data_IF_955089927183
#
_entry.id   IF_955089927183
#
_cell.length_a   1.000
_cell.length_b   1.000
_cell.length_c   1.000
_cell.angle_alpha   90.00
_cell.angle_beta   90.00
_cell.angle_gamma   90.00
#
_symmetry.space_group_name_H-M   'P 1'
#
loop_
_entity.id
_entity.type
_entity.pdbx_description
1 polymer ?
#
# COMPACT_ATOMS: atom_id res chain seq x y z
N UNK A 1 -33.61 3.83 -6.98
CA UNK A 1 -32.04 2.98 -7.37
C UNK A 1 -31.17 3.55 -6.06
N UNK A 2 -31.25 3.20 -4.88
CA UNK A 2 -30.17 3.25 -3.96
C UNK A 2 -28.54 3.49 -4.77
N UNK A 3 -27.94 4.53 -4.69
CA UNK A 3 -27.05 4.62 -5.16
C UNK A 3 -25.73 3.94 -3.82
N UNK A 4 -25.03 2.76 -4.12
CA UNK A 4 -24.40 2.05 -3.53
C UNK A 4 -22.67 3.27 -3.73
N UNK A 5 -22.52 3.62 -2.41
CA UNK A 5 -21.38 4.98 -2.96
C UNK A 5 -20.15 4.26 -1.61
N UNK A 6 -19.14 3.55 -2.36
CA UNK A 6 -18.01 3.18 -1.58
C UNK A 6 -17.17 4.00 -1.61
N UNK A 7 -16.90 4.65 -0.13
CA UNK A 7 -15.44 5.51 0.16
C UNK A 7 -14.97 5.04 1.00
N UNK A 8 -13.50 4.97 0.67
CA UNK A 8 -12.39 4.66 1.43
C UNK A 8 -12.31 3.45 1.74
N UNK A 9 -13.17 2.27 1.48
CA UNK A 9 -13.03 1.24 1.48
C UNK A 9 -12.42 -0.08 0.36
N UNK A 10 -11.61 -0.85 1.01
CA UNK A 10 -11.27 -1.90 -0.13
C UNK A 10 -11.62 -3.21 0.08
N UNK A 11 -11.77 -3.78 -1.34
CA UNK A 11 -11.70 -5.54 -0.97
C UNK A 11 -11.04 -6.10 -1.16
N UNK A 12 -10.85 -7.23 -0.16
CA UNK A 12 -10.29 -7.89 0.01
C UNK A 12 -10.39 -9.78 -0.42
N UNK A 13 -10.15 -10.74 -1.00
CA UNK A 13 -10.49 -11.69 -0.66
C UNK A 13 -9.62 -12.59 0.67
N UNK A 14 -10.87 -13.36 1.36
CA UNK A 14 -10.34 -14.27 2.09
C UNK A 14 -10.42 -16.08 2.42
N UNK A 15 -9.92 -16.84 2.52
CA UNK A 15 -10.47 -17.74 2.93
C UNK A 15 -11.39 -17.88 3.67
N UNK A 16 -12.17 -18.88 3.83
CA UNK A 16 -13.24 -18.87 5.34
C UNK A 16 -12.50 -20.27 6.39
N UNK A 17 -12.59 -19.29 7.27
CA UNK A 17 -11.80 -20.11 8.54
C UNK A 17 -12.85 -20.20 9.60
N UNK A 18 -13.74 -20.38 9.44
CA UNK A 18 -14.78 -21.37 10.49
C UNK A 18 -14.89 -23.02 10.18
N UNK A 19 -14.89 -23.49 11.49
CA UNK A 19 -14.76 -24.52 12.44
C UNK A 19 -15.95 -25.45 11.98
N UNK A 20 -17.23 -24.26 11.57
CA UNK A 20 -18.27 -24.87 10.96
C UNK A 20 -18.15 -24.71 9.51
N UNK A 21 -17.55 -24.57 8.78
CA UNK A 21 -17.71 -23.86 7.28
C UNK A 21 -17.75 -25.10 6.57
N UNK A 22 -18.37 -25.72 5.81
CA UNK A 22 -18.95 -27.08 5.04
C UNK A 22 -17.98 -26.87 3.54
N UNK A 23 -17.33 -26.07 3.50
CA UNK A 23 -16.52 -25.50 2.10
C UNK A 23 -15.44 -25.08 2.07
N UNK A 24 -14.40 -25.29 3.27
CA UNK A 24 -13.39 -24.96 3.73
C UNK A 24 -12.28 -23.89 2.37
N UNK A 25 -12.39 -24.09 1.55
CA UNK A 25 -12.14 -23.48 0.60
C UNK A 25 -12.65 -22.62 -1.10
N UNK A 26 -13.68 -22.30 -0.20
CA UNK A 26 -14.80 -21.09 -1.01
C UNK A 26 -14.31 -19.67 -0.23
N UNK A 27 -13.53 -18.72 -1.16
CA UNK A 27 -12.83 -17.85 -0.50
C UNK A 27 -13.77 -16.39 -0.95
N UNK A 28 -14.60 -15.92 -0.41
CA UNK A 28 -15.55 -14.50 -0.01
C UNK A 28 -14.55 -13.51 0.00
N UNK A 29 -15.32 -12.20 -1.58
CA UNK A 29 -15.08 -11.02 -1.12
C UNK A 29 -15.00 -10.26 0.49
N UNK A 30 -14.78 -9.85 0.79
CA UNK A 30 -14.91 -9.05 2.32
C UNK A 30 -14.31 -7.15 2.16
N UNK A 31 -15.46 -6.75 2.35
CA UNK A 31 -15.08 -4.97 2.69
C UNK A 31 -14.67 -5.02 3.85
N UNK A 32 -13.17 -4.56 3.47
CA UNK A 32 -12.17 -3.70 4.82
C UNK A 32 -13.19 -1.97 4.57
N UNK A 33 -12.69 -1.64 6.01
CA UNK A 33 -13.48 0.09 6.23
C UNK A 33 -11.83 0.17 7.24
N UNK A 34 -11.92 1.48 7.73
CA UNK A 34 -11.35 2.38 7.72
C UNK A 34 -10.10 2.03 8.09
N UNK A 35 -9.14 1.78 9.04
CA UNK A 35 -7.69 1.68 9.33
C UNK A 35 -7.30 0.29 8.36
N UNK A 36 -8.08 -0.68 8.76
CA UNK A 36 -7.78 -1.73 7.69
C UNK A 36 -7.95 -1.13 6.39
N UNK A 37 -8.93 -0.94 5.64
CA UNK A 37 -8.44 -0.65 4.73
C UNK A 37 -7.55 0.66 4.06
N UNK A 38 -7.23 1.46 4.78
CA UNK A 38 -6.18 2.55 4.70
C UNK A 38 -4.77 1.48 4.64
N UNK A 39 -4.83 0.55 5.02
CA UNK A 39 -3.51 -0.52 5.27
C UNK A 39 -3.40 -0.81 4.32
N UNK A 40 -4.22 -1.67 3.36
CA UNK A 40 -4.53 -1.79 2.01
C UNK A 40 -3.71 -1.13 0.61
N UNK A 41 -4.78 0.30 1.11
CA UNK A 41 -4.60 0.97 0.01
C UNK A 41 -3.09 1.72 0.09
N UNK A 42 -3.03 1.58 1.34
CA UNK A 42 -0.89 2.48 1.11
C UNK A 42 -0.55 1.49 0.99
N UNK A 43 -0.67 0.12 1.23
CA UNK A 43 0.10 -1.15 0.67
C UNK A 43 0.09 -1.32 -0.72
N UNK A 44 -1.17 -0.58 -1.53
CA UNK A 44 -1.38 -1.20 -2.82
C UNK A 44 -0.13 -0.25 -3.71
N UNK A 45 -1.06 1.27 -3.23
CA UNK A 45 0.06 2.36 -3.79
C UNK A 45 1.76 1.83 -3.84
N UNK A 46 1.89 1.83 -2.41
CA UNK A 46 3.22 1.37 -2.94
C UNK A 46 3.88 0.69 -3.41
N UNK A 47 3.15 -0.77 -3.69
CA UNK A 47 3.69 -1.94 -4.09
C UNK A 47 3.54 -1.39 -5.82
N UNK A 48 2.40 -0.66 -6.34
CA UNK A 48 2.12 -0.70 -8.06
C UNK A 48 3.45 0.30 -8.20
N UNK A 49 3.62 -0.47 -9.94
CA UNK A 49 4.80 0.69 -10.31
C UNK A 49 4.35 1.82 -11.10
N UNK A 50 5.46 2.66 -11.30
CA UNK A 50 4.56 3.73 -12.17
C UNK A 50 4.23 3.51 -13.33
N UNK A 51 3.31 3.70 -13.96
CA UNK A 51 2.86 3.45 -15.45
C UNK A 51 2.01 1.82 -15.42
N UNK A 52 2.06 1.40 -14.46
CA UNK A 52 1.58 0.06 -14.65
C UNK A 52 0.12 -0.37 -14.49
N UNK A 53 -0.49 0.88 -14.39
CA UNK A 53 -2.25 0.98 -14.29
C UNK A 53 -2.59 1.87 -15.50
N UNK A 54 -3.29 1.11 -16.48
CA UNK A 54 -3.06 1.83 -18.11
C UNK A 54 -4.21 2.78 -17.47
N UNK A 55 -5.26 3.00 -16.57
CA UNK A 55 -6.61 3.82 -16.49
C UNK A 55 -5.71 5.36 -15.31
N UNK A 56 -4.74 4.71 -14.93
CA UNK A 56 -4.07 6.16 -13.86
C UNK A 56 -2.31 5.64 -13.92
N UNK A 57 -1.86 5.75 -15.70
CA UNK A 57 -0.49 5.78 -15.50
C UNK A 57 0.46 6.88 -15.10
N UNK A 58 -0.09 8.11 -14.42
CA UNK A 58 1.02 8.84 -13.60
C UNK A 58 0.72 8.07 -11.87
N UNK A 59 -0.09 6.96 -11.59
CA UNK A 59 0.04 6.54 -10.19
C UNK A 59 1.16 5.21 -9.78
N UNK A 60 1.59 5.11 -8.70
CA UNK A 60 2.52 4.13 -8.71
C UNK A 60 3.83 5.28 -8.09
N UNK A 61 4.92 4.06 -7.37
CA UNK A 61 6.39 4.48 -7.42
C UNK A 61 7.29 4.01 -8.86
N UNK A 62 7.93 4.94 -8.94
CA UNK A 62 8.86 4.69 -9.97
C UNK A 62 10.11 3.94 -9.46
N UNK A 63 10.07 2.44 -8.91
CA UNK A 63 11.24 1.99 -8.51
C UNK A 63 11.49 1.61 -9.50
N UNK A 64 11.96 1.36 -11.24
CA UNK A 64 12.59 1.34 -11.92
C UNK A 64 13.76 2.25 -11.85
N UNK A 65 13.66 3.78 -11.69
CA UNK A 65 14.43 4.67 -12.32
C UNK A 65 14.82 4.85 -10.25
N UNK A 66 14.28 4.30 -9.17
CA UNK A 66 14.70 4.28 -7.93
C UNK A 66 15.78 3.10 -7.52
N UNK A 67 15.41 2.32 -7.78
CA UNK A 67 16.41 0.69 -7.35
C UNK A 67 17.05 0.32 -8.43
N UNK A 68 16.74 0.46 -9.77
CA UNK A 68 17.96 0.20 -10.85
C UNK A 68 18.95 0.88 -11.38
N UNK A 69 19.18 1.64 -10.49
CA UNK A 69 20.17 2.89 -10.36
C UNK A 69 21.54 2.25 -9.79
N UNK A 70 23.16 2.95 -10.39
CA UNK A 70 23.89 2.12 -9.72
C UNK A 70 24.37 2.32 -8.34
N UNK A 71 23.58 3.40 -7.69
CA UNK A 71 23.66 4.12 -6.28
C UNK A 71 21.82 4.13 -6.04
N UNK A 72 21.77 3.48 -4.63
CA UNK A 72 20.89 3.39 -4.09
C UNK A 72 20.66 5.19 -3.28
N UNK A 73 19.49 5.95 -3.99
CA UNK A 73 19.57 7.45 -3.18
C UNK A 73 18.44 7.32 -2.41
N UNK A 74 18.74 6.99 -0.83
CA UNK A 74 17.90 6.78 0.39
C UNK A 74 16.79 8.11 0.40
N UNK A 75 18.09 9.02 0.24
CA UNK A 75 16.63 10.40 0.32
C UNK A 75 15.75 10.53 -0.46
N UNK A 76 16.14 10.60 -2.30
CA UNK A 76 15.05 10.43 -3.30
C UNK A 76 13.93 9.64 -2.94
N UNK A 77 14.25 8.47 -3.03
CA UNK A 77 13.41 6.86 -2.28
C UNK A 77 12.34 7.58 -1.38
N UNK A 78 12.75 8.35 -0.50
CA UNK A 78 11.99 8.36 1.12
C UNK A 78 10.95 9.21 0.86
N UNK A 79 11.64 10.54 -0.27
CA UNK A 79 10.30 11.81 -0.88
C UNK A 79 9.36 11.19 -2.03
N UNK A 80 9.95 10.19 -2.78
CA UNK A 80 8.99 9.39 -3.69
C UNK A 80 7.74 9.29 -2.49
N UNK A 81 7.85 8.07 -1.57
CA UNK A 81 7.53 7.43 -1.23
C UNK A 81 6.40 8.03 -0.10
N UNK A 82 6.99 9.66 0.39
CA UNK A 82 6.16 10.06 1.08
C UNK A 82 4.87 10.80 0.26
N UNK A 83 5.45 11.33 -1.37
CA UNK A 83 4.55 12.12 -1.49
C UNK A 83 3.47 10.91 -2.09
N UNK A 84 3.70 9.38 -2.33
CA UNK A 84 2.66 8.40 -2.93
C UNK A 84 1.90 8.47 -1.26
N UNK A 85 2.36 8.39 -0.02
CA UNK A 85 1.97 8.36 1.10
C UNK A 85 0.35 9.51 1.06
N UNK A 86 0.95 10.87 0.77
CA UNK A 86 0.00 12.05 1.13
C UNK A 86 -0.52 11.86 -0.11
N UNK A 87 -0.42 11.29 -1.55
CA UNK A 87 -1.67 11.41 -1.94
C UNK A 87 -2.93 10.99 -1.69
N UNK A 88 -2.85 9.97 -0.53
CA UNK A 88 -4.04 9.37 0.22
C UNK A 88 -4.89 10.59 0.92
N UNK A 89 -6.24 11.14 0.67
CA UNK A 89 -6.83 12.38 1.58
C UNK A 89 -7.28 11.72 2.84
N UNK A 90 -7.39 10.04 3.17
CA UNK A 90 -7.74 10.48 4.68
C UNK A 90 -5.93 9.85 5.48
N UNK A 91 -5.01 10.38 4.35
CA UNK A 91 -3.38 10.73 5.59
C UNK A 91 -3.51 12.16 6.26
N UNK A 92 -3.50 12.29 7.36
CA UNK A 92 -3.56 13.67 7.65
C UNK A 92 -1.95 14.16 7.79
N UNK A 93 -1.12 13.01 8.16
CA UNK A 93 0.26 13.40 8.74
C UNK A 93 1.08 12.25 8.93
N UNK A 94 1.98 12.17 8.17
CA UNK A 94 3.66 11.31 8.36
C UNK A 94 4.05 11.06 9.75
N UNK A 95 3.90 10.71 10.70
CA UNK A 95 5.23 10.45 12.15
C UNK A 95 5.91 9.95 11.55
N UNK A 96 6.46 8.80 11.07
CA UNK A 96 7.85 8.56 10.70
C UNK A 96 7.93 7.49 9.11
N UNK A 97 9.22 7.56 8.86
CA UNK A 97 9.07 7.17 7.26
C UNK A 97 10.32 6.66 7.50
N UNK A 98 10.90 5.01 6.93
CA UNK A 98 11.90 4.63 6.66
C UNK A 98 12.22 4.07 5.88
N UNK A 99 13.47 3.60 5.26
CA UNK A 99 13.44 2.54 4.22
C UNK A 99 15.10 2.08 4.06
N UNK A 100 14.86 0.62 3.77
CA UNK A 100 16.22 -0.07 4.33
C UNK A 100 16.36 -0.74 2.50
N UNK A 101 17.21 -0.79 2.17
CA UNK A 101 17.77 -1.37 0.78
C UNK A 101 18.75 -2.50 0.99
N UNK A 102 18.73 -4.01 0.57
CA UNK A 102 19.06 -5.02 0.67
C UNK A 102 19.67 -4.97 -1.40
N UNK A 103 21.07 -4.88 -1.59
CA UNK A 103 21.76 -4.57 -3.19
C UNK A 103 21.79 -6.06 -3.21
N UNK A 104 21.60 -7.60 -2.33
CA UNK A 104 21.45 -8.77 -2.81
C UNK A 104 20.69 -9.41 -3.28
N UNK A 105 19.43 -8.84 -2.82
CA UNK A 105 17.95 -9.23 -3.45
C UNK A 105 17.31 -8.39 -4.28
N UNK A 106 18.02 -6.70 -4.15
CA UNK A 106 17.41 -5.43 -5.00
C UNK A 106 15.86 -5.39 -4.61
N UNK A 107 15.67 -5.72 -3.32
CA UNK A 107 14.67 -5.53 -2.10
C UNK A 107 14.66 -4.23 -1.49
N UNK A 108 13.31 -3.60 -1.58
CA UNK A 108 13.34 -2.41 -0.24
C UNK A 108 12.32 -2.64 0.32
N UNK A 109 12.82 -2.51 1.77
CA UNK A 109 11.88 -2.50 2.63
C UNK A 109 11.49 -0.98 3.32
N UNK A 110 9.70 -0.78 3.38
CA UNK A 110 9.66 0.51 3.28
C UNK A 110 8.50 0.50 5.25
N UNK A 111 9.19 1.07 5.92
CA UNK A 111 8.55 1.24 7.32
C UNK A 111 7.66 2.51 7.73
N UNK A 112 6.47 2.76 8.05
CA UNK A 112 6.04 3.61 7.97
C UNK A 112 5.12 3.81 9.13
N UNK A 113 4.73 5.21 9.97
CA UNK A 113 3.76 5.24 10.54
C UNK A 113 2.93 6.77 9.98
N UNK A 114 2.03 6.66 10.07
CA UNK A 114 0.69 7.79 9.60
C UNK A 114 -0.28 8.08 10.95
N UNK A 115 -0.70 9.39 10.75
CA UNK A 115 -2.36 9.53 11.60
C UNK A 115 -3.42 9.70 10.25
N UNK A 116 -4.14 9.52 10.62
CA UNK A 116 -5.79 9.37 9.47
C UNK A 116 -6.67 9.59 10.31
N UNK A 117 -7.46 10.13 9.16
CA UNK A 117 -9.41 10.43 10.03
C UNK A 117 -9.64 8.71 10.64
N UNK A 118 -9.15 8.07 10.29
CA UNK A 118 -9.39 6.62 11.21
C UNK A 118 -8.78 6.23 12.34
N UNK A 119 -7.44 7.07 12.69
CA UNK A 119 -6.68 6.83 13.69
C UNK A 119 -5.15 6.66 12.79
N UNK A 120 -3.97 5.98 13.85
CA UNK A 120 -2.65 6.13 13.59
C UNK A 120 -2.85 4.49 13.59
N UNK A 121 -1.69 4.37 11.83
CA UNK A 121 -2.05 3.07 11.45
C UNK A 121 -0.60 3.01 11.36
N UNK A 122 0.13 2.14 11.73
CA UNK A 122 2.02 1.50 11.64
C UNK A 122 1.97 0.19 10.73
N UNK A 123 2.56 0.76 9.20
CA UNK A 123 2.60 -0.75 8.65
C UNK A 123 3.64 -0.51 7.84
N UNK A 124 4.11 -1.32 7.43
CA UNK A 124 5.37 -2.21 6.08
C UNK A 124 5.12 -2.57 4.74
N UNK A 125 5.66 -2.35 4.06
CA UNK A 125 5.67 -2.23 2.75
C UNK A 125 7.18 -2.72 2.24
N UNK A 126 7.23 -4.00 1.26
CA UNK A 126 8.21 -4.36 0.68
C UNK A 126 8.00 -4.41 -1.04
N UNK A 127 9.05 -3.71 -1.63
CA UNK A 127 8.87 -3.57 -3.11
C UNK A 127 10.50 -3.53 -3.47
N UNK A 128 10.60 -3.52 -4.90
CA UNK A 128 11.83 -3.86 -5.27
C UNK A 128 11.95 -4.25 -6.91
N UNK A 129 12.90 -4.60 -7.69
CA UNK A 129 12.75 -5.99 -9.09
C UNK A 129 13.47 -6.62 -8.99
#
# INVERSE_FOLDING_TARGET
MKTFKIENNDLVYTESQGSNDLTPNRGRLVMLEGVDALRQILGNRLKMFLGEWYLAPNEGVDWLSLVDQKIFVRSAFLDEVRKAILKEPAVTKIVSLDADFDPKTRRVSIQFEVESKFGTLSSSAVGGV
#
